data_IF_241630640350
#
_entry.id   IF_241630640350
#
_cell.length_a   1.000
_cell.length_b   1.000
_cell.length_c   1.000
_cell.angle_alpha   90.00
_cell.angle_beta   90.00
_cell.angle_gamma   90.00
#
_symmetry.space_group_name_H-M   'P 1'
#
loop_
_entity.id
_entity.type
_entity.pdbx_description
1 polymer ?
#
# COMPACT_ATOMS: atom_id res chain seq x y z
N UNK A 1 27.47 -14.07 -4.52
CA UNK A 1 27.11 -15.07 -5.86
C UNK A 1 26.59 -13.91 -7.32
N UNK A 2 27.12 -14.55 -8.22
CA UNK A 2 27.02 -13.56 -9.39
C UNK A 2 25.76 -14.69 -10.21
N UNK A 3 24.62 -14.40 -10.39
CA UNK A 3 23.48 -15.06 -10.64
C UNK A 3 23.41 -13.71 -12.15
N UNK A 4 22.72 -14.35 -13.06
CA UNK A 4 21.98 -13.69 -14.20
C UNK A 4 20.68 -13.93 -14.38
N UNK A 5 20.02 -13.23 -14.41
CA UNK A 5 18.26 -12.96 -14.41
C UNK A 5 17.56 -11.82 -15.84
N UNK A 6 16.62 -12.53 -16.06
CA UNK A 6 16.06 -11.21 -17.09
C UNK A 6 15.67 -10.56 -16.34
N UNK A 7 15.52 -9.18 -17.02
CA UNK A 7 14.77 -8.07 -16.02
C UNK A 7 14.31 -6.99 -17.46
N UNK A 8 12.99 -6.76 -16.96
CA UNK A 8 12.40 -6.09 -18.13
C UNK A 8 12.71 -4.39 -18.40
N UNK A 9 13.01 -3.60 -19.34
CA UNK A 9 13.81 -2.61 -19.99
C UNK A 9 13.38 -1.54 -18.68
N UNK A 10 11.94 -1.46 -18.31
CA UNK A 10 11.39 -0.68 -17.54
C UNK A 10 11.85 -0.43 -16.08
N UNK A 11 11.76 -1.87 -15.84
CA UNK A 11 12.83 -2.19 -14.45
C UNK A 11 13.86 -1.73 -14.18
N UNK A 12 14.71 -2.14 -15.48
CA UNK A 12 16.12 -1.66 -15.31
C UNK A 12 15.95 -0.03 -15.42
N UNK A 13 15.70 0.29 -16.12
CA UNK A 13 16.14 1.73 -16.42
C UNK A 13 15.43 2.82 -15.21
N UNK A 14 14.51 2.37 -14.44
CA UNK A 14 13.78 2.68 -12.66
C UNK A 14 15.37 2.30 -11.82
N UNK A 15 16.02 0.84 -11.97
CA UNK A 15 17.24 0.46 -11.01
C UNK A 15 18.14 1.47 -11.19
N UNK A 16 18.92 1.91 -12.35
CA UNK A 16 19.80 2.76 -12.85
C UNK A 16 19.51 3.86 -12.61
N UNK A 17 18.12 4.52 -12.42
CA UNK A 17 17.66 6.19 -11.92
C UNK A 17 18.01 5.93 -10.39
N UNK A 18 17.67 4.89 -9.97
CA UNK A 18 17.57 4.83 -8.53
C UNK A 18 18.93 4.65 -7.81
N UNK A 19 19.79 3.89 -8.40
CA UNK A 19 21.32 3.61 -8.31
C UNK A 19 21.89 5.19 -8.10
N UNK A 20 21.69 5.91 -9.21
CA UNK A 20 22.23 7.45 -9.25
C UNK A 20 21.83 7.97 -8.35
N UNK A 21 20.83 8.31 -7.72
CA UNK A 21 20.23 8.57 -5.99
C UNK A 21 20.85 8.18 -5.15
N UNK A 22 21.05 6.62 -4.93
CA UNK A 22 21.37 5.99 -3.73
C UNK A 22 23.09 5.75 -3.42
N UNK A 23 24.17 5.89 -4.87
CA UNK A 23 25.50 5.70 -4.78
C UNK A 23 25.78 4.40 -4.60
N UNK A 24 24.49 3.42 -4.96
CA UNK A 24 24.95 1.89 -4.46
C UNK A 24 25.11 1.45 -5.85
N UNK A 25 25.97 0.29 -6.00
CA UNK A 25 26.17 -0.55 -6.45
C UNK A 25 24.60 -1.14 -6.85
N UNK A 26 24.41 -1.90 -8.45
CA UNK A 26 23.25 -1.83 -9.41
C UNK A 26 23.05 -3.36 -8.40
N UNK A 27 23.85 -4.25 -8.36
CA UNK A 27 23.82 -5.60 -7.95
C UNK A 27 23.76 -5.74 -6.12
N UNK A 28 24.02 -4.62 -5.42
CA UNK A 28 23.38 -4.06 -3.77
C UNK A 28 22.18 -3.80 -4.03
N UNK A 29 21.91 -2.78 -4.98
CA UNK A 29 20.40 -2.28 -4.71
C UNK A 29 19.48 -3.32 -5.35
N UNK A 30 19.63 -4.32 -6.04
CA UNK A 30 18.59 -5.36 -6.26
C UNK A 30 18.86 -6.22 -5.26
N UNK A 31 19.87 -6.97 -4.89
CA UNK A 31 20.02 -7.43 -3.72
C UNK A 31 18.93 -7.12 -2.52
N UNK A 32 18.77 -5.68 -2.10
CA UNK A 32 17.97 -5.56 -1.10
C UNK A 32 16.70 -5.41 -1.25
N UNK A 33 16.23 -5.00 -2.10
CA UNK A 33 14.77 -4.78 -3.00
C UNK A 33 14.65 -6.33 -2.92
N UNK A 34 15.28 -6.72 -3.69
CA UNK A 34 14.75 -8.28 -3.57
C UNK A 34 14.59 -9.13 -2.26
N UNK A 35 15.52 -9.00 -1.10
CA UNK A 35 14.90 -9.38 0.00
C UNK A 35 14.10 -8.97 1.03
N UNK A 36 13.59 -7.86 0.47
CA UNK A 36 12.83 -6.75 1.08
C UNK A 36 11.11 -7.24 0.62
N UNK A 37 11.10 -7.47 -0.92
CA UNK A 37 9.92 -8.13 -1.74
C UNK A 37 9.81 -9.60 -1.16
N UNK A 38 11.29 -10.16 -0.75
CA UNK A 38 11.15 -12.03 -0.52
C UNK A 38 10.33 -11.61 1.27
N UNK A 39 10.96 -11.07 2.03
CA UNK A 39 10.44 -11.04 3.22
C UNK A 39 8.95 -9.68 3.29
N UNK A 40 8.70 -9.57 2.99
CA UNK A 40 7.19 -8.95 2.53
C UNK A 40 5.85 -9.93 2.65
N UNK A 41 5.27 -10.28 4.18
CA UNK A 41 3.95 -10.82 4.01
C UNK A 41 3.05 -10.22 2.48
N UNK A 42 2.52 -10.49 1.91
CA UNK A 42 1.43 -10.39 1.27
C UNK A 42 0.58 -9.07 1.62
N UNK A 43 0.41 -8.44 1.74
CA UNK A 43 -0.68 -7.38 2.34
C UNK A 43 -2.03 -7.80 2.31
N UNK A 44 -2.40 -8.60 3.16
CA UNK A 44 -3.66 -9.27 3.09
C UNK A 44 -4.40 -7.54 2.70
N UNK A 45 -5.23 -7.94 2.04
CA UNK A 45 -6.33 -6.43 1.30
C UNK A 45 -7.42 -6.60 2.70
N UNK A 46 -7.71 -5.95 3.40
CA UNK A 46 -8.20 -5.68 4.29
C UNK A 46 -9.31 -6.25 3.65
N UNK A 47 -9.78 -7.15 3.80
CA UNK A 47 -11.54 -7.33 3.67
C UNK A 47 -12.33 -6.12 4.30
N UNK A 48 -12.68 -5.25 3.69
CA UNK A 48 -13.73 -4.47 4.18
C UNK A 48 -15.02 -5.22 4.92
N UNK A 49 -15.03 -5.27 5.36
CA UNK A 49 -16.35 -5.88 5.95
C UNK A 49 -16.97 -4.81 6.61
N UNK A 50 -18.28 -4.63 5.99
CA UNK A 50 -19.01 -3.68 6.31
C UNK A 50 -19.75 -3.68 7.31
N UNK A 51 -19.70 -3.27 8.21
CA UNK A 51 -20.24 -3.66 9.54
C UNK A 51 -22.34 -2.70 9.42
N UNK A 52 -22.88 -3.56 9.11
CA UNK A 52 -24.33 -3.66 9.59
C UNK A 52 -24.37 -3.82 10.88
N UNK A 53 -24.81 -2.55 11.79
CA UNK A 53 -25.61 -2.67 13.09
C UNK A 53 -26.65 -1.79 13.01
N UNK A 54 -28.02 -2.18 14.03
CA UNK A 54 -29.21 -1.56 14.48
C UNK A 54 -28.20 -0.65 15.02
N UNK A 55 -27.55 0.57 14.59
CA UNK A 55 -27.08 2.09 15.48
C UNK A 55 -28.53 2.74 16.18
N UNK A 56 -29.69 2.17 16.36
CA UNK A 56 -30.79 2.91 16.85
C UNK A 56 -30.39 4.23 17.13
N UNK A 57 -30.62 4.96 16.25
CA UNK A 57 -30.40 6.39 15.92
C UNK A 57 -31.44 7.56 16.73
N UNK A 58 -30.46 8.38 17.76
CA UNK A 58 -31.65 9.06 19.06
C UNK A 58 -32.16 10.37 17.75
N UNK A 59 -31.78 10.22 16.47
CA UNK A 59 -32.43 11.44 15.53
C UNK A 59 -33.51 10.68 14.82
N UNK A 60 -34.03 11.28 14.26
CA UNK A 60 -34.44 10.66 12.43
C UNK A 60 -33.89 10.69 11.67
N UNK A 61 -33.06 10.45 10.93
CA UNK A 61 -32.31 10.60 10.00
C UNK A 61 -32.99 11.11 8.55
N UNK A 62 -34.28 10.63 8.46
CA UNK A 62 -35.05 11.44 7.38
C UNK A 62 -35.46 13.20 7.80
N UNK A 63 -35.31 13.59 8.74
CA UNK A 63 -35.25 15.11 9.49
C UNK A 63 -34.00 15.52 9.23
N UNK A 64 -33.71 16.38 8.18
CA UNK A 64 -32.43 17.19 7.77
C UNK A 64 -32.38 18.41 9.05
N UNK A 65 -33.33 18.77 10.18
CA UNK A 65 -33.15 19.40 11.23
C UNK A 65 -32.82 18.56 12.15
N UNK A 66 -33.03 17.19 12.71
CA UNK A 66 -33.26 16.70 13.69
C UNK A 66 -32.13 17.09 14.80
N UNK A 67 -31.28 16.94 14.57
CA UNK A 67 -29.22 17.58 15.01
C UNK A 67 -29.48 18.68 15.16
N UNK A 68 -30.47 20.12 15.26
CA UNK A 68 -30.01 21.05 14.98
C UNK A 68 -31.58 21.61 16.28
N UNK A 69 -32.24 20.74 16.13
CA UNK A 69 -33.07 21.28 17.22
C UNK A 69 -33.39 20.22 18.85
N UNK A 70 -31.61 20.14 19.22
CA UNK A 70 -32.14 19.62 20.46
C UNK A 70 -32.54 21.08 21.39
N UNK A 71 -33.46 20.63 22.94
CA UNK A 71 -33.65 21.40 23.86
C UNK A 71 -32.67 22.10 24.71
#
# INVERSE_FOLDING_TARGET
MRTTIDIDDDVLRALKRRRRQEGKTLGQLVSELLAQALAAEPRRSADIQWATADLRPRVDLEDKHAVLDRP
#
